data_IF_806092182931
#
_entry.id   IF_806092182931
#
_cell.length_a   1.000
_cell.length_b   1.000
_cell.length_c   1.000
_cell.angle_alpha   90.00
_cell.angle_beta   90.00
_cell.angle_gamma   90.00
#
_symmetry.space_group_name_H-M   'P 1'
#
loop_
_entity.id
_entity.type
_entity.pdbx_description
1 polymer ?
#
# COMPACT_ATOMS: atom_id res chain seq x y z
N UNK A 1 -25.62 -33.21 -53.04
CA UNK A 1 -26.39 -33.13 -52.53
C UNK A 1 -27.95 -31.77 -52.79
N UNK A 2 -28.35 -31.61 -53.88
CA UNK A 2 -29.74 -32.55 -54.19
C UNK A 2 -30.58 -32.14 -52.84
N UNK A 3 -31.63 -31.28 -53.44
CA UNK A 3 -33.30 -31.37 -53.06
C UNK A 3 -33.50 -30.01 -52.09
N UNK A 4 -34.22 -29.15 -52.55
CA UNK A 4 -35.64 -28.84 -53.28
C UNK A 4 -36.98 -28.53 -52.20
N UNK A 5 -37.72 -27.49 -52.10
CA UNK A 5 -38.88 -27.31 -51.77
C UNK A 5 -38.91 -27.70 -49.96
N UNK A 6 -39.71 -27.25 -49.22
CA UNK A 6 -41.08 -26.98 -49.47
C UNK A 6 -41.54 -26.09 -48.79
N UNK A 7 -42.14 -24.87 -49.35
CA UNK A 7 -43.05 -23.67 -48.34
C UNK A 7 -44.81 -24.16 -48.56
N UNK A 8 -44.79 -24.46 -47.44
CA UNK A 8 -46.61 -24.64 -46.81
C UNK A 8 -46.57 -24.05 -45.60
N UNK A 9 -47.98 -23.11 -45.76
CA UNK A 9 -48.81 -22.19 -44.52
C UNK A 9 -49.42 -23.65 -43.99
N UNK A 10 -49.61 -23.38 -43.31
CA UNK A 10 -50.69 -24.25 -42.12
C UNK A 10 -51.66 -22.97 -41.43
N UNK A 11 -52.22 -22.38 -42.20
CA UNK A 11 -54.25 -21.57 -41.87
C UNK A 11 -54.96 -23.23 -41.78
N UNK A 12 -54.10 -24.44 -40.52
CA UNK A 12 -55.10 -25.01 -40.20
C UNK A 12 -55.79 -24.37 -38.96
N UNK A 13 -56.91 -24.35 -39.14
CA UNK A 13 -57.97 -23.78 -38.65
C UNK A 13 -58.75 -24.60 -37.78
N UNK A 14 -58.83 -24.28 -36.71
CA UNK A 14 -59.55 -24.87 -35.55
C UNK A 14 -59.52 -26.53 -34.81
N UNK A 15 -59.90 -26.36 -33.33
CA UNK A 15 -59.86 -27.65 -32.78
C UNK A 15 -59.25 -27.18 -31.65
N UNK A 16 -59.52 -26.74 -30.41
CA UNK A 16 -60.69 -26.80 -29.19
C UNK A 16 -61.07 -25.18 -28.23
N UNK A 17 -62.00 -25.67 -28.07
CA UNK A 17 -62.87 -24.82 -27.23
C UNK A 17 -62.06 -24.46 -25.87
N UNK A 18 -61.54 -23.16 -25.12
CA UNK A 18 -62.52 -22.64 -24.06
C UNK A 18 -62.78 -23.40 -22.75
N UNK A 19 -61.29 -22.47 -21.69
CA UNK A 19 -61.74 -23.36 -20.83
C UNK A 19 -61.33 -22.31 -19.56
N UNK A 20 -61.59 -21.18 -19.23
CA UNK A 20 -62.44 -19.93 -18.36
C UNK A 20 -61.14 -19.64 -17.35
N UNK A 21 -60.34 -18.44 -16.76
CA UNK A 21 -60.91 -17.81 -15.60
C UNK A 21 -59.60 -16.78 -15.73
N UNK A 22 -60.24 -15.59 -15.52
CA UNK A 22 -59.63 -14.04 -15.10
C UNK A 22 -59.16 -14.20 -13.49
N UNK A 23 -57.95 -14.18 -13.68
CA UNK A 23 -58.31 -12.98 -12.26
C UNK A 23 -56.40 -12.31 -12.38
N UNK A 24 -56.33 -11.12 -12.76
CA UNK A 24 -55.37 -9.88 -12.90
C UNK A 24 -55.11 -10.18 -11.34
N UNK A 25 -53.90 -10.37 -11.34
CA UNK A 25 -53.35 -9.85 -10.00
C UNK A 25 -51.52 -9.73 -10.66
N UNK A 26 -51.42 -8.33 -11.22
CA UNK A 26 -49.95 -8.01 -10.89
C UNK A 26 -49.64 -7.92 -9.22
N UNK A 27 -48.62 -9.12 -8.91
CA UNK A 27 -47.56 -8.94 -7.79
C UNK A 27 -46.08 -8.74 -8.01
N UNK A 28 -46.09 -7.02 -8.57
CA UNK A 28 -44.69 -7.24 -8.75
C UNK A 28 -43.83 -7.11 -6.80
N UNK A 29 -43.21 -8.11 -6.77
CA UNK A 29 -42.48 -8.58 -5.27
C UNK A 29 -41.40 -7.08 -5.85
N UNK A 30 -41.85 -6.16 -5.27
CA UNK A 30 -40.52 -4.66 -4.96
C UNK A 30 -39.05 -5.52 -4.15
N UNK A 31 -38.37 -5.39 -5.11
CA UNK A 31 -37.23 -5.79 -4.76
C UNK A 31 -36.23 -4.58 -3.75
N UNK A 32 -36.91 -4.94 -2.81
CA UNK A 32 -36.12 -4.15 -1.52
C UNK A 32 -34.61 -4.59 -1.42
N UNK A 33 -34.14 -3.47 -2.59
CA UNK A 33 -32.16 -3.50 -2.11
C UNK A 33 -31.94 -3.19 -1.07
N UNK A 34 -31.37 -3.81 -0.08
CA UNK A 34 -30.89 -4.23 1.01
C UNK A 34 -30.12 -3.13 1.74
N UNK A 35 -30.01 -1.68 0.50
CA UNK A 35 -29.22 -0.79 0.82
C UNK A 35 -28.47 -0.43 2.04
N UNK A 36 -29.03 -0.63 3.65
CA UNK A 36 -28.46 -0.47 4.62
C UNK A 36 -27.23 -1.64 5.01
N UNK A 37 -27.10 -3.13 4.46
CA UNK A 37 -25.88 -3.78 4.98
C UNK A 37 -24.61 -3.40 4.07
N UNK A 38 -24.74 -3.16 2.92
CA UNK A 38 -23.75 -2.64 1.75
C UNK A 38 -23.31 -1.47 2.81
N UNK A 39 -23.50 -0.67 3.14
CA UNK A 39 -23.80 1.01 3.27
C UNK A 39 -22.47 0.73 4.59
N UNK A 40 -22.93 -0.27 5.36
CA UNK A 40 -22.18 -0.64 6.74
C UNK A 40 -20.76 -1.48 6.45
N UNK A 41 -20.71 -2.26 6.06
CA UNK A 41 -19.72 -2.93 5.36
C UNK A 41 -19.01 -1.39 4.44
N UNK A 42 -19.34 -1.36 3.74
CA UNK A 42 -18.17 -0.03 2.89
C UNK A 42 -17.49 0.57 3.88
N UNK A 43 -18.59 1.34 4.83
CA UNK A 43 -17.70 2.09 5.76
C UNK A 43 -16.72 1.54 6.95
N UNK A 44 -17.19 0.39 7.07
CA UNK A 44 -15.88 -0.56 7.73
C UNK A 44 -14.69 -0.93 7.31
N UNK A 45 -15.29 -0.93 6.07
CA UNK A 45 -13.90 -1.49 4.86
C UNK A 45 -12.89 -0.07 4.40
N UNK A 46 -13.21 1.46 4.60
CA UNK A 46 -12.61 2.47 4.59
C UNK A 46 -12.55 2.59 5.88
N UNK A 47 -12.66 2.35 6.98
CA UNK A 47 -12.15 2.58 8.50
C UNK A 47 -11.01 1.99 8.47
N UNK A 48 -11.15 0.84 8.53
CA UNK A 48 -10.18 -0.32 8.58
C UNK A 48 -8.82 0.40 7.70
N UNK A 49 -9.16 1.03 6.14
CA UNK A 49 -8.08 1.13 5.45
C UNK A 49 -7.62 2.14 5.93
N UNK A 50 -8.11 3.50 6.47
CA UNK A 50 -7.70 4.64 7.44
C UNK A 50 -6.69 4.18 8.40
N UNK A 51 -7.43 3.31 9.33
CA UNK A 51 -6.57 2.84 10.73
C UNK A 51 -4.92 2.31 9.69
N UNK A 52 -5.37 1.44 8.76
CA UNK A 52 -4.17 0.70 8.53
C UNK A 52 -3.45 2.08 7.68
N UNK A 53 -4.10 2.58 7.14
CA UNK A 53 -2.83 3.89 6.58
C UNK A 53 -2.17 4.92 7.60
N UNK A 54 -2.88 5.25 8.38
CA UNK A 54 -2.47 5.96 9.50
C UNK A 54 -1.43 4.62 10.27
N UNK A 55 -1.76 3.67 10.74
CA UNK A 55 -0.90 3.13 11.19
C UNK A 55 0.73 2.82 10.43
N UNK A 56 0.21 2.77 8.90
CA UNK A 56 1.97 3.03 8.36
C UNK A 56 2.21 4.12 8.40
N UNK A 57 1.79 5.20 8.40
CA UNK A 57 2.16 6.50 8.49
C UNK A 57 3.24 6.56 10.18
N UNK A 58 2.65 6.24 11.39
CA UNK A 58 3.37 6.28 12.57
C UNK A 58 4.80 5.33 12.27
N UNK A 59 4.43 4.42 11.94
CA UNK A 59 5.74 3.50 11.37
C UNK A 59 6.42 4.38 10.45
N UNK A 60 6.30 5.22 9.91
CA UNK A 60 7.24 6.01 9.19
C UNK A 60 7.70 7.20 9.72
N UNK A 61 6.68 7.25 11.17
CA UNK A 61 7.41 9.12 11.90
C UNK A 61 7.93 8.65 12.82
N UNK A 62 8.10 7.35 13.06
CA UNK A 62 8.82 6.94 14.10
C UNK A 62 10.02 5.91 14.06
N UNK A 63 10.39 5.47 12.45
CA UNK A 63 11.50 4.82 12.01
C UNK A 63 12.64 5.31 12.39
N UNK A 64 12.69 7.11 12.21
CA UNK A 64 14.29 7.66 12.18
C UNK A 64 14.78 7.44 14.14
N UNK A 65 13.49 7.25 14.84
CA UNK A 65 13.73 7.36 16.80
C UNK A 65 14.12 5.63 17.19
N UNK A 66 13.41 4.63 16.29
CA UNK A 66 13.36 3.54 16.31
C UNK A 66 14.90 3.27 15.70
N UNK A 67 15.28 3.98 14.71
CA UNK A 67 16.76 3.27 13.85
C UNK A 67 17.87 4.07 14.69
N UNK A 68 17.74 5.24 15.57
CA UNK A 68 18.48 6.07 16.14
C UNK A 68 19.30 5.25 17.01
N UNK A 69 17.92 4.18 18.37
CA UNK A 69 18.22 3.33 19.29
C UNK A 69 18.95 2.28 19.02
N UNK A 70 19.05 1.72 18.04
CA UNK A 70 19.88 0.63 17.45
C UNK A 70 20.76 0.73 16.87
N UNK A 71 21.45 2.23 16.40
CA UNK A 71 22.22 2.49 15.65
C UNK A 71 23.10 3.08 16.88
N UNK A 72 22.88 4.02 18.11
CA UNK A 72 23.76 3.59 19.34
C UNK A 72 23.89 2.98 19.62
N UNK A 73 23.59 1.52 20.21
CA UNK A 73 24.12 0.13 20.37
C UNK A 73 24.85 -0.41 19.70
N UNK A 74 24.63 -0.09 18.45
CA UNK A 74 25.56 -0.85 16.93
C UNK A 74 26.87 -0.17 16.76
N UNK A 75 27.15 1.14 17.16
CA UNK A 75 27.93 2.02 17.28
C UNK A 75 28.76 1.72 18.53
N UNK A 76 28.10 1.82 19.75
CA UNK A 76 29.35 1.16 20.69
C UNK A 76 29.58 -0.18 21.05
N UNK A 77 28.55 -1.02 19.90
CA UNK A 77 29.71 -2.53 19.72
C UNK A 77 30.49 -2.55 19.26
N UNK A 78 30.50 -1.73 17.69
CA UNK A 78 31.57 -1.29 16.98
C UNK A 78 32.76 -0.65 17.61
N UNK A 79 32.72 0.39 18.52
CA UNK A 79 33.83 0.68 19.49
C UNK A 79 34.76 -0.33 20.25
N UNK A 80 33.48 -1.08 21.44
CA UNK A 80 34.40 -1.76 21.87
C UNK A 80 35.29 -2.85 21.09
N UNK A 81 34.60 -3.24 19.93
CA UNK A 81 34.94 -3.81 19.49
C UNK A 81 36.87 -3.34 18.21
N UNK A 82 36.71 -2.28 17.89
CA UNK A 82 37.68 -1.54 17.92
C UNK A 82 38.85 -1.16 18.96
N UNK A 83 38.16 -1.23 20.42
CA UNK A 83 39.55 -1.11 21.46
C UNK A 83 40.16 -2.52 21.43
N UNK A 84 39.06 -3.60 21.19
CA UNK A 84 39.37 -5.07 21.32
C UNK A 84 40.49 -5.52 20.89
N UNK A 85 40.85 -4.64 19.25
CA UNK A 85 41.56 -5.40 18.40
C UNK A 85 43.57 -4.83 18.82
N UNK A 86 44.10 -5.27 19.42
CA UNK A 86 45.01 -4.77 19.93
C UNK A 86 46.10 -3.92 19.11
N UNK A 87 46.20 -5.37 17.51
CA UNK A 87 47.47 -4.69 16.37
C UNK A 87 46.70 -3.53 15.61
N UNK A 88 45.67 -2.88 15.68
CA UNK A 88 44.97 -1.76 14.95
C UNK A 88 45.62 -0.23 15.99
N UNK A 89 46.74 0.54 15.20
CA UNK A 89 46.93 1.44 15.49
C UNK A 89 45.77 2.34 16.13
N UNK A 90 46.71 3.04 17.47
CA UNK A 90 45.36 4.46 17.74
C UNK A 90 44.93 5.08 16.78
N UNK A 91 45.98 6.11 16.10
CA UNK A 91 45.55 6.12 14.95
C UNK A 91 44.15 6.16 13.47
N UNK A 92 44.55 4.98 13.42
CA UNK A 92 43.57 4.18 12.70
C UNK A 92 42.66 3.71 13.45
N UNK A 93 42.28 3.36 14.89
CA UNK A 93 41.12 3.28 15.57
C UNK A 93 40.23 4.69 15.59
N UNK A 94 41.06 5.59 15.92
CA UNK A 94 40.42 7.39 15.63
C UNK A 94 39.51 7.36 14.85
N UNK A 95 40.37 6.92 13.59
CA UNK A 95 39.70 7.59 12.17
C UNK A 95 38.53 6.66 11.95
N UNK A 96 38.74 5.38 12.07
CA UNK A 96 36.93 4.60 12.16
C UNK A 96 36.03 5.14 13.04
N UNK A 97 36.62 5.42 13.82
CA UNK A 97 35.92 6.57 15.10
C UNK A 97 34.86 7.49 14.30
N UNK A 98 35.97 8.73 13.97
CA UNK A 98 35.24 9.55 13.48
C UNK A 98 34.46 9.20 12.35
N UNK A 99 34.76 8.08 10.75
CA UNK A 99 33.51 7.64 10.09
C UNK A 99 32.67 7.39 10.95
N UNK A 100 32.32 6.21 11.68
CA UNK A 100 31.68 5.81 12.49
C UNK A 100 30.47 6.54 12.94
N UNK A 101 30.79 7.78 13.56
CA UNK A 101 30.04 8.95 14.26
C UNK A 101 29.55 10.17 13.07
N UNK A 102 30.12 10.51 12.35
CA UNK A 102 30.14 11.39 10.99
C UNK A 102 28.65 10.82 10.48
N UNK A 103 28.55 9.44 9.98
CA UNK A 103 27.50 9.12 9.00
C UNK A 103 26.23 9.55 9.30
N UNK A 104 25.63 9.14 10.54
CA UNK A 104 24.01 9.45 10.32
C UNK A 104 24.03 11.09 10.48
N UNK A 105 24.37 11.71 11.53
CA UNK A 105 24.51 13.52 11.73
C UNK A 105 24.65 14.12 10.49
N UNK A 106 25.53 13.70 9.64
CA UNK A 106 26.03 14.23 8.07
C UNK A 106 24.65 13.58 7.14
N UNK A 107 24.21 12.49 7.48
CA UNK A 107 22.67 12.56 6.90
C UNK A 107 21.54 13.37 7.31
N UNK A 108 21.19 13.48 8.44
CA UNK A 108 20.02 14.39 9.08
C UNK A 108 20.64 15.56 9.03
N UNK A 109 21.88 16.43 9.24
CA UNK A 109 22.08 17.22 8.54
C UNK A 109 21.87 17.80 7.02
N UNK A 110 22.20 16.94 6.05
CA UNK A 110 22.08 16.93 5.03
C UNK A 110 20.00 16.36 4.60
N UNK A 111 19.72 16.37 4.97
CA UNK A 111 17.81 16.27 5.16
C UNK A 111 17.44 17.33 5.61
N UNK A 112 17.84 18.12 6.74
CA UNK A 112 17.36 19.22 6.96
C UNK A 112 17.92 20.95 5.95
N UNK A 113 18.48 20.67 5.50
CA UNK A 113 19.06 21.36 4.24
C UNK A 113 17.92 21.38 3.55
N UNK A 114 17.56 22.55 3.08
CA UNK A 114 16.61 22.98 1.77
C UNK A 114 16.97 22.98 0.95
N UNK A 115 15.70 22.30 0.17
CA UNK A 115 16.06 21.52 -1.70
C UNK A 115 16.89 22.31 -1.87
N UNK A 116 16.81 23.54 -2.24
CA UNK A 116 17.49 24.39 -3.03
C UNK A 116 18.72 24.46 -3.17
N UNK A 117 18.87 24.14 -1.67
CA UNK A 117 21.18 24.14 -1.63
C UNK A 117 21.50 23.21 -1.41
N UNK A 118 20.53 22.36 -1.40
CA UNK A 118 21.27 20.39 -1.74
C UNK A 118 22.60 20.28 -2.46
N UNK A 119 21.85 21.15 -3.51
CA UNK A 119 23.09 20.90 -4.78
C UNK A 119 24.46 21.83 -4.84
N UNK A 120 24.48 22.82 -3.98
CA UNK A 120 25.32 23.56 -3.46
C UNK A 120 26.58 22.97 -2.70
N UNK A 121 25.51 22.09 -1.72
CA UNK A 121 26.11 21.62 -0.33
C UNK A 121 27.05 20.13 -1.22
N UNK A 122 26.28 19.58 -1.76
CA UNK A 122 26.92 18.33 -2.46
C UNK A 122 28.17 18.77 -3.08
N UNK A 123 28.23 19.98 -4.35
CA UNK A 123 28.81 20.61 -4.72
C UNK A 123 30.43 20.83 -3.94
N UNK A 124 30.25 21.52 -2.94
CA UNK A 124 30.89 21.72 -2.12
C UNK A 124 31.89 20.51 -1.59
N UNK A 125 31.03 19.43 -0.76
CA UNK A 125 31.41 18.26 -0.30
C UNK A 125 32.18 17.23 -1.30
N UNK A 126 32.28 17.22 -2.54
CA UNK A 126 33.11 16.73 -3.50
C UNK A 126 34.35 17.39 -3.93
N UNK A 127 34.53 18.41 -3.61
CA UNK A 127 36.06 19.56 -4.15
C UNK A 127 36.77 19.00 -3.08
N UNK A 128 36.64 18.67 -1.86
CA UNK A 128 37.88 18.05 -0.70
C UNK A 128 38.23 16.98 -1.21
#
# INVERSE_FOLDING_TARGET
MYSQGVYMSQNEMFGIRVGQASERRNCSSGSKRKRGSEHYETVEVIRSAMEFGNDQLKTIANWPKEKRVTEVELRAEVVKQLQNILELPSRDRAKLMQILFHSVEAIEGFLSIPIELKLEYCNILLQN
#
